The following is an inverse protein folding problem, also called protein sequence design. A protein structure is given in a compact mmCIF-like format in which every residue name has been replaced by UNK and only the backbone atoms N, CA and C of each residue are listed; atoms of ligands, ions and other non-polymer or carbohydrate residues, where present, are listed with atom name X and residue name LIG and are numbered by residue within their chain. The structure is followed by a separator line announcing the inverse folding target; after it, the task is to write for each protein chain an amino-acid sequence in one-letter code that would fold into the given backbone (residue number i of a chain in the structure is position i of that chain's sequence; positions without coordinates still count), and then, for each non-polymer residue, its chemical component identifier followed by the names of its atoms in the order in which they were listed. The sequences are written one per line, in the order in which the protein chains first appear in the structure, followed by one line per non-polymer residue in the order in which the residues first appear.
data_IF_535378683866
#
_entry.id   IF_535378683866
#
_cell.length_a   1.000
_cell.length_b   1.000
_cell.length_c   1.000
_cell.angle_alpha   90.00
_cell.angle_beta   90.00
_cell.angle_gamma   90.00
#
_symmetry.space_group_name_H-M   'P 1'
#
loop_
_entity.id
_entity.type
_entity.pdbx_description
1 polymer ?
#
# COMPACT_ATOMS: atom_id res chain seq x y z
N UNK A 1 15.46 6.46 -3.20
CA UNK A 1 13.75 6.18 -3.57
C UNK A 1 13.94 6.10 -5.04
N UNK A 2 12.93 5.27 -5.65
CA UNK A 2 12.88 5.60 -7.12
C UNK A 2 11.30 6.03 -7.45
N UNK A 3 11.53 6.20 -9.19
CA UNK A 3 10.21 7.08 -9.56
C UNK A 3 8.79 6.20 -9.28
N UNK A 4 9.11 4.61 -9.76
CA UNK A 4 8.52 3.68 -10.14
C UNK A 4 7.97 3.25 -8.60
N UNK A 5 8.78 3.19 -7.31
CA UNK A 5 8.64 3.62 -5.75
C UNK A 5 7.73 4.31 -5.71
N UNK A 6 8.01 5.79 -6.23
CA UNK A 6 7.36 6.68 -5.51
C UNK A 6 5.68 7.10 -6.30
N UNK A 7 5.72 6.09 -7.07
CA UNK A 7 3.80 6.48 -8.04
C UNK A 7 3.56 4.94 -7.55
N UNK A 8 3.92 4.09 -7.01
CA UNK A 8 3.36 2.94 -6.74
C UNK A 8 2.40 3.19 -5.32
N UNK A 9 2.28 4.71 -4.81
CA UNK A 9 1.88 4.99 -3.34
C UNK A 9 0.51 4.41 -3.78
N UNK A 10 -0.54 4.58 -4.35
CA UNK A 10 -2.11 4.57 -4.51
C UNK A 10 -2.48 3.06 -4.62
N UNK A 11 -1.50 2.64 -5.27
CA UNK A 11 -1.66 0.65 -5.43
C UNK A 11 -1.34 0.37 -3.81
N UNK A 12 -0.05 1.37 -3.13
CA UNK A 12 0.08 0.41 -1.99
C UNK A 12 -0.63 0.52 -0.96
N UNK A 13 -1.38 1.81 -0.91
CA UNK A 13 -2.31 2.57 -0.06
C UNK A 13 -4.26 1.54 -0.30
N UNK A 14 -4.36 1.28 -1.45
CA UNK A 14 -5.20 0.30 -1.91
C UNK A 14 -4.94 -1.20 -1.27
N UNK A 15 -3.72 -1.73 -1.85
CA UNK A 15 -3.55 -2.84 -0.74
C UNK A 15 -3.17 -3.05 0.55
N UNK A 16 -3.21 -1.84 1.48
CA UNK A 16 -3.38 -1.81 2.54
C UNK A 16 -5.08 -1.71 3.07
N UNK A 17 -5.88 -0.90 2.54
CA UNK A 17 -7.42 -1.29 2.72
C UNK A 17 -7.75 -2.20 2.74
N UNK A 18 -7.77 -3.15 1.43
CA UNK A 18 -7.55 -4.49 1.43
C UNK A 18 -7.37 -5.26 2.76
N UNK A 19 -6.33 -5.53 3.04
CA UNK A 19 -5.42 -6.25 3.85
C UNK A 19 -6.37 -5.82 5.13
N UNK A 20 -6.68 -4.85 5.44
CA UNK A 20 -7.50 -4.65 6.74
C UNK A 20 -8.54 -4.99 6.44
N UNK A 21 -9.66 -5.07 5.40
CA UNK A 21 -10.72 -5.67 5.64
C UNK A 21 -10.94 -6.93 5.30
N UNK A 22 -9.68 -7.34 4.76
CA UNK A 22 -10.27 -9.39 5.55
C UNK A 22 -9.89 -9.96 6.82
N UNK A 23 -8.68 -8.58 7.17
CA UNK A 23 -8.33 -8.60 8.93
C UNK A 23 -9.51 -8.87 9.19
N UNK A 24 -10.68 -7.47 9.04
CA UNK A 24 -11.88 -7.56 9.78
C UNK A 24 -12.49 -8.75 9.64
N UNK A 25 -13.23 -8.96 8.22
CA UNK A 25 -13.74 -10.18 8.42
C UNK A 25 -13.25 -11.74 8.74
N UNK A 26 -12.05 -11.63 9.03
CA UNK A 26 -11.61 -12.89 9.35
C UNK A 26 -11.69 -13.26 11.34
N UNK A 27 -11.54 -11.72 11.68
CA UNK A 27 -12.20 -11.29 12.98
C UNK A 27 -13.62 -11.54 13.32
N UNK A 28 -14.13 -11.05 12.12
CA UNK A 28 -15.97 -11.34 12.40
C UNK A 28 -15.82 -12.70 12.46
N UNK A 29 -15.54 -13.89 10.99
CA UNK A 29 -15.90 -14.93 11.06
C UNK A 29 -15.69 -15.84 12.55
N UNK A 30 -14.19 -15.54 12.97
CA UNK A 30 -14.04 -16.06 14.31
C UNK A 30 -15.12 -15.65 15.48
N UNK A 31 -15.71 -15.26 15.33
CA UNK A 31 -17.28 -14.79 16.48
C UNK A 31 -18.28 -15.53 16.36
N UNK A 32 -18.46 -16.55 15.54
CA UNK A 32 -19.35 -17.00 14.95
C UNK A 32 -19.33 -18.80 16.30
N UNK A 33 -20.05 -18.61 17.39
CA UNK A 33 -19.20 -19.77 18.22
C UNK A 33 -20.73 -20.52 17.24
N UNK A 34 -21.04 -21.02 16.73
CA UNK A 34 -22.36 -21.52 16.17
C UNK A 34 -21.85 -22.43 15.29
N UNK A 35 -20.85 -22.35 14.65
CA UNK A 35 -20.31 -23.06 12.93
C UNK A 35 -19.34 -23.95 13.36
N UNK A 36 -18.95 -24.77 14.77
CA UNK A 36 -18.65 -25.86 15.38
C UNK A 36 -19.29 -27.20 15.25
N UNK A 37 -19.66 -27.79 14.15
CA UNK A 37 -20.18 -28.99 13.75
C UNK A 37 -18.91 -29.94 14.10
N UNK A 38 -18.34 -30.20 15.17
CA UNK A 38 -17.70 -31.57 14.88
C UNK A 38 -17.82 -32.81 14.39
N UNK A 39 -18.32 -33.04 13.36
CA UNK A 39 -18.35 -34.81 12.90
C UNK A 39 -17.26 -35.60 13.09
N UNK A 40 -16.48 -36.24 14.44
CA UNK A 40 -15.89 -36.88 14.98
C UNK A 40 -15.83 -38.00 13.52
N UNK A 41 -14.76 -38.34 13.41
CA UNK A 41 -14.41 -39.64 11.99
C UNK A 41 -13.14 -39.50 12.10
N UNK A 42 -11.65 -40.07 12.59
CA UNK A 42 -10.35 -40.70 12.01
C UNK A 42 -9.42 -39.60 11.28
N UNK A 43 -8.37 -39.87 11.38
CA UNK A 43 -6.91 -39.39 11.31
C UNK A 43 -6.29 -38.26 10.43
N UNK A 44 -6.09 -37.30 11.47
CA UNK A 44 -5.40 -36.00 11.40
C UNK A 44 -6.03 -35.32 11.75
N UNK A 45 -6.24 -34.20 12.75
CA UNK A 45 -7.53 -33.49 13.28
C UNK A 45 -7.39 -32.44 12.13
N UNK A 46 -8.77 -32.53 11.71
CA UNK A 46 -8.40 -31.28 10.09
C UNK A 46 -8.94 -29.93 11.08
N UNK A 47 -9.42 -29.94 11.64
CA UNK A 47 -9.64 -28.85 12.91
C UNK A 47 -8.14 -27.96 13.07
N UNK A 48 -7.27 -28.45 13.82
CA UNK A 48 -6.18 -28.38 13.87
C UNK A 48 -5.28 -28.01 12.91
N UNK A 49 -5.17 -28.64 11.12
CA UNK A 49 -4.54 -28.19 10.24
C UNK A 49 -5.33 -26.87 10.18
N UNK A 50 -6.47 -26.38 9.70
CA UNK A 50 -7.47 -25.58 9.43
C UNK A 50 -6.74 -24.53 10.74
N UNK A 51 -6.72 -24.47 11.88
CA UNK A 51 -6.28 -23.81 12.54
C UNK A 51 -5.04 -23.13 12.51
N UNK A 52 -4.03 -24.27 12.37
CA UNK A 52 -2.59 -23.98 11.58
C UNK A 52 -2.50 -22.79 10.29
N UNK A 53 -2.90 -23.15 9.54
CA UNK A 53 -3.39 -22.34 8.34
C UNK A 53 -4.14 -21.37 8.33
N UNK A 54 -4.96 -21.22 9.45
CA UNK A 54 -5.01 -19.20 9.58
C UNK A 54 -4.13 -18.97 10.79
N UNK A 55 -3.67 -19.41 10.91
CA UNK A 55 -2.54 -18.55 12.20
C UNK A 55 -1.41 -18.59 10.96
N UNK A 56 -1.34 -19.28 10.05
CA UNK A 56 -0.06 -18.67 9.33
C UNK A 56 -0.48 -18.02 8.53
N UNK A 57 -1.35 -17.83 7.77
CA UNK A 57 -2.20 -16.62 6.54
C UNK A 57 -2.19 -15.51 7.64
N UNK A 58 -2.45 -15.26 8.63
CA UNK A 58 -2.45 -14.30 9.42
C UNK A 58 -1.35 -13.69 9.80
N UNK A 59 -0.11 -14.17 9.93
CA UNK A 59 1.42 -14.13 10.38
C UNK A 59 1.58 -13.46 8.79
N UNK A 60 1.51 -13.96 7.69
CA UNK A 60 2.36 -13.33 6.45
C UNK A 60 1.37 -12.29 6.11
N UNK A 61 -0.44 -12.07 6.50
CA UNK A 61 -0.88 -10.76 6.14
C UNK A 61 -0.38 -9.90 6.95
N UNK A 62 -0.13 -9.99 8.13
CA UNK A 62 0.84 -9.19 9.45
C UNK A 62 1.79 -8.37 8.85
N UNK A 63 3.03 -9.46 7.91
CA UNK A 63 4.21 -9.01 7.60
C UNK A 63 3.96 -8.02 6.49
N UNK A 64 3.28 -8.56 5.68
CA UNK A 64 3.14 -7.39 4.34
C UNK A 64 1.96 -6.20 5.14
N UNK A 65 1.05 -5.89 5.64
CA UNK A 65 0.89 -5.05 6.81
C UNK A 65 1.42 -3.85 6.74
N UNK A 66 2.88 -4.62 7.87
CA UNK A 66 3.99 -3.62 8.38
C UNK A 66 4.42 -3.34 6.89
N UNK A 67 4.95 -4.22 6.46
CA UNK A 67 5.75 -3.90 5.34
C UNK A 67 4.72 -2.34 4.24
N UNK A 68 3.73 -2.67 3.80
CA UNK A 68 3.04 -1.64 3.32
C UNK A 68 2.83 -0.24 3.97
N UNK A 69 2.67 -0.37 5.26
CA UNK A 69 2.53 1.01 6.05
C UNK A 69 4.29 1.63 5.86
N UNK A 70 4.95 0.62 6.62
CA UNK A 70 6.85 1.22 6.43
C UNK A 70 7.32 1.71 4.77
N UNK A 71 6.25 1.30 3.60
CA UNK A 71 6.54 1.75 2.01
C UNK A 71 6.05 3.02 2.31
N UNK A 72 4.74 2.83 2.70
CA UNK A 72 3.87 4.25 2.61
C UNK A 72 4.31 5.56 3.15
N UNK A 73 5.10 5.41 4.33
CA UNK A 73 5.73 6.05 5.16
C UNK A 73 6.79 6.88 4.67
N UNK A 74 7.67 5.92 4.22
CA UNK A 74 9.24 6.29 2.91
C UNK A 74 8.77 6.99 2.18
N UNK A 75 7.33 6.82 1.33
CA UNK A 75 6.99 7.35 0.66
C UNK A 75 6.21 8.81 0.77
N UNK A 76 5.59 8.86 1.89
CA UNK A 76 5.14 10.15 2.58
C UNK A 76 6.23 11.41 2.70
N UNK A 77 7.21 10.69 3.69
CA UNK A 77 8.74 11.61 4.25
C UNK A 77 8.87 12.11 3.03
N UNK A 78 9.41 11.10 2.33
CA UNK A 78 10.48 11.63 1.17
C UNK A 78 9.26 12.57 0.16
N UNK A 79 8.12 12.87 0.23
CA UNK A 79 7.12 13.81 -0.57
C UNK A 79 7.22 15.24 0.19
N UNK A 80 7.28 15.04 2.09
CA UNK A 80 6.91 15.93 2.29
C UNK A 80 8.65 16.76 2.53
N UNK A 81 9.57 15.76 2.32
CA UNK A 81 10.87 16.46 2.43
C UNK A 81 11.69 16.83 1.17
N UNK A 82 10.65 16.87 -0.07
CA UNK A 82 11.09 17.82 -1.44
C UNK A 82 11.29 19.08 -1.11
N UNK A 83 12.53 19.77 -1.09
CA UNK A 83 12.94 20.88 -1.22
C UNK A 83 12.36 21.83 -2.49
N UNK A 84 12.19 21.20 -3.32
CA UNK A 84 11.68 22.29 -4.25
C UNK A 84 9.94 22.14 -4.05
N UNK A 85 9.40 23.55 -3.84
CA UNK A 85 7.68 23.05 -4.07
C UNK A 85 7.25 22.88 -5.39
N UNK A 86 7.58 23.04 -5.90
CA UNK A 86 7.28 23.03 -7.28
C UNK A 86 7.11 21.24 -7.71
N UNK A 87 8.09 20.71 -7.61
CA UNK A 87 8.66 19.18 -7.65
C UNK A 87 7.29 18.91 -6.64
N UNK A 88 7.42 19.38 -5.31
CA UNK A 88 6.55 18.95 -4.02
C UNK A 88 4.92 18.57 -4.54
N UNK A 89 5.16 19.52 -5.28
CA UNK A 89 3.69 19.77 -5.56
C UNK A 89 3.18 19.02 -6.76
N UNK A 90 3.98 18.51 -7.24
CA UNK A 90 4.14 17.72 -8.35
C UNK A 90 4.00 16.06 -7.93
N UNK A 91 4.38 16.04 -7.21
CA UNK A 91 4.45 14.53 -6.56
C UNK A 91 3.41 14.15 -5.37
N UNK A 92 2.68 15.14 -4.94
CA UNK A 92 1.72 15.10 -3.88
C UNK A 92 0.43 15.13 -4.95
N UNK A 93 -0.08 15.57 -6.01
CA UNK A 93 -0.63 15.33 -6.55
C UNK A 93 -0.92 13.98 -7.28
N UNK A 94 0.30 13.99 -8.37
CA UNK A 94 0.49 12.14 -8.53
C UNK A 94 0.32 11.02 -7.58
N UNK A 95 0.47 11.39 -6.39
CA UNK A 95 0.73 10.43 -5.25
C UNK A 95 -0.14 10.30 -4.42
N UNK A 96 -1.02 11.45 -3.81
CA UNK A 96 -2.01 11.61 -3.09
C UNK A 96 -3.54 11.59 -3.39
N UNK A 97 -2.99 12.71 -4.87
CA UNK A 97 -4.51 12.63 -5.29
C UNK A 97 -4.71 11.94 -6.55
N UNK A 98 -4.00 10.71 -6.90
CA UNK A 98 -3.76 9.99 -8.21
C UNK A 98 -4.26 10.93 -9.11
N UNK A 99 -3.74 12.03 -9.67
CA UNK A 99 -3.65 13.08 -10.99
C UNK A 99 -2.86 12.40 -11.99
N UNK A 100 -3.05 12.12 -13.59
CA UNK A 100 -2.37 12.01 -14.48
C UNK A 100 -1.32 13.31 -14.20
N UNK A 101 -0.44 13.47 -15.68
CA UNK A 101 0.29 14.14 -15.95
C UNK A 101 -0.37 14.92 -16.85
N UNK A 102 -1.16 14.87 -17.64
CA UNK A 102 -2.64 15.90 -18.09
C UNK A 102 -3.14 16.56 -16.94
N UNK A 103 -3.67 15.99 -15.96
CA UNK A 103 -4.44 16.93 -15.44
C UNK A 103 -3.40 17.90 -14.22
N UNK A 104 -2.45 17.60 -13.89
CA UNK A 104 -1.06 18.37 -13.01
C UNK A 104 -0.76 19.19 -14.26
N UNK A 105 -0.55 18.88 -15.33
CA UNK A 105 -0.04 20.19 -16.44
C UNK A 105 -0.97 21.15 -16.30
N UNK A 106 -2.71 20.75 -16.05
CA UNK A 106 -3.82 21.53 -16.02
C UNK A 106 -3.83 22.44 -15.53
N UNK A 107 -3.79 21.40 -14.22
CA UNK A 107 -3.75 22.06 -12.60
C UNK A 107 -2.69 22.94 -11.94
N UNK A 108 -1.54 22.82 -12.79
CA UNK A 108 -0.18 23.77 -12.29
C UNK A 108 0.02 24.46 -13.77
N UNK A 109 -0.79 24.89 -15.15
CA UNK A 109 -0.36 25.48 -15.92
C UNK A 109 0.80 25.17 -16.95
N UNK A 110 1.79 24.21 -17.09
CA UNK A 110 2.25 23.67 -17.43
C UNK A 110 2.35 22.33 -18.55
N UNK A 111 2.88 22.23 -19.54
CA UNK A 111 2.89 21.00 -20.09
C UNK A 111 3.33 19.81 -19.97
N UNK A 112 2.33 18.74 -19.43
CA UNK A 112 2.16 17.31 -18.79
C UNK A 112 3.61 16.65 -19.28
N UNK A 113 4.56 17.07 -20.34
CA UNK A 113 6.01 16.31 -19.83
C UNK A 113 7.06 17.29 -19.04
N UNK A 114 6.56 18.41 -19.41
CA UNK A 114 7.60 19.36 -18.34
C UNK A 114 7.39 18.98 -17.02
N UNK A 115 6.17 18.72 -15.84
CA UNK A 115 5.86 18.15 -14.60
C UNK A 115 6.20 16.59 -14.91
N UNK A 116 6.27 15.83 -15.87
CA UNK A 116 7.27 14.82 -15.87
C UNK A 116 8.32 14.35 -15.63
N UNK A 117 9.04 15.55 -16.20
CA UNK A 117 10.26 15.42 -16.41
C UNK A 117 11.20 16.05 -15.08
N UNK A 118 10.65 17.25 -14.71
CA UNK A 118 10.84 18.19 -13.33
C UNK A 118 10.92 16.73 -12.57
N UNK A 119 9.63 16.04 -12.07
CA UNK A 119 9.59 15.14 -11.24
C UNK A 119 10.71 14.10 -11.24
N UNK A 120 10.65 13.34 -12.80
CA UNK A 120 11.90 12.33 -12.96
C UNK A 120 13.16 13.12 -12.85
N UNK A 121 13.86 14.29 -12.70
CA UNK A 121 14.93 15.09 -12.33
C UNK A 121 15.37 14.90 -11.36
N UNK A 122 14.22 15.25 -10.93
CA UNK A 122 14.12 15.58 -8.88
C UNK A 122 14.82 14.37 -8.47
N UNK A 123 13.74 13.57 -8.65
CA UNK A 123 14.07 12.00 -8.10
C UNK A 123 15.33 11.85 -7.97
N UNK A 124 15.90 11.62 -9.68
CA UNK A 124 16.96 11.35 -10.05
C UNK A 124 18.46 11.70 -9.65
N UNK A 125 18.07 12.99 -8.73
CA UNK A 125 19.41 13.62 -8.75
C UNK A 125 19.22 13.19 -6.96
N UNK A 126 18.24 13.04 -6.10
CA UNK A 126 17.89 13.32 -4.96
C UNK A 126 17.96 11.44 -4.43
N UNK A 127 17.87 10.49 -5.05
CA UNK A 127 17.59 9.37 -5.14
C UNK A 127 18.91 8.53 -4.01
N UNK A 128 20.11 9.07 -4.54
CA UNK A 128 21.41 8.72 -3.97
C UNK A 128 21.99 9.35 -2.46
N UNK A 129 21.03 10.44 -1.99
CA UNK A 129 21.16 11.16 -0.80
C UNK A 129 20.77 11.20 0.10
#
# INVERSE_FOLDING_TARGET
MTIEFLESYQSKVRQLDIIREELNEEYLKGIDPSQVSVQSGSTGDPTAVFAMRSIELREKLSVEFDRLVADIKEIQHYIFGIADPECREIAMRRCFKGETYEQIGEAMYMHKTTALRKLRKYVATNATK
#
